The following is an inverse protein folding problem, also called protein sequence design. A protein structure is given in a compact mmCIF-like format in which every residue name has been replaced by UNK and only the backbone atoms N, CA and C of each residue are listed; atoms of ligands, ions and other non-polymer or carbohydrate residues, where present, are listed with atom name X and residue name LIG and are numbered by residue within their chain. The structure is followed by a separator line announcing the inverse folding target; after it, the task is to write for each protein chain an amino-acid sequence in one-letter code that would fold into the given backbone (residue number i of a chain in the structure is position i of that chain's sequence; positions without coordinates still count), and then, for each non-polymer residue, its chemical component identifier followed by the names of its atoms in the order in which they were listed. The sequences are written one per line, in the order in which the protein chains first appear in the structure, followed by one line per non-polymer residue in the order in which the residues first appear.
data_IF_018034884683
#
_entry.id   IF_018034884683
#
_cell.length_a   1.000
_cell.length_b   1.000
_cell.length_c   1.000
_cell.angle_alpha   90.00
_cell.angle_beta   90.00
_cell.angle_gamma   90.00
#
_symmetry.space_group_name_H-M   'P 1'
#
loop_
_entity.id
_entity.type
_entity.pdbx_description
1 polymer ?
#
# COMPACT_ATOMS: atom_id res chain seq x y z
N UNK A 1 22.86 48.71 -43.42
CA UNK A 1 21.85 49.22 -41.83
C UNK A 1 20.70 48.79 -41.83
N UNK A 2 19.71 48.51 -42.94
CA UNK A 2 18.06 48.49 -42.76
C UNK A 2 17.59 46.81 -42.61
N UNK A 3 18.57 46.05 -42.97
CA UNK A 3 18.22 44.63 -42.56
C UNK A 3 18.40 43.67 -41.60
N UNK A 4 19.31 44.48 -40.50
CA UNK A 4 19.58 43.68 -38.99
C UNK A 4 18.39 44.04 -38.19
N UNK A 5 17.89 45.19 -38.25
CA UNK A 5 16.75 45.23 -37.80
C UNK A 5 15.17 44.46 -37.67
N UNK A 6 15.23 43.66 -38.57
CA UNK A 6 14.29 42.80 -39.19
C UNK A 6 14.42 41.45 -38.10
N UNK A 7 15.74 41.19 -38.23
CA UNK A 7 15.69 39.74 -37.98
C UNK A 7 15.69 39.78 -35.91
N UNK A 8 15.49 40.86 -35.24
CA UNK A 8 15.92 40.93 -33.88
C UNK A 8 14.37 40.35 -33.59
N UNK A 9 12.65 40.69 -33.80
CA UNK A 9 11.85 39.94 -33.31
C UNK A 9 11.70 38.59 -33.87
N UNK A 10 12.23 38.14 -34.79
CA UNK A 10 11.97 36.39 -35.06
C UNK A 10 12.89 35.72 -34.47
N UNK A 11 14.35 36.34 -33.91
CA UNK A 11 14.56 35.48 -32.86
C UNK A 11 14.02 35.72 -31.67
N UNK A 12 13.31 36.73 -31.25
CA UNK A 12 12.96 36.65 -29.56
C UNK A 12 11.17 35.41 -29.82
N UNK A 13 10.74 35.75 -31.26
CA UNK A 13 9.56 34.87 -31.13
C UNK A 13 10.11 33.23 -31.15
N UNK A 14 11.05 33.07 -31.73
CA UNK A 14 11.57 31.51 -31.75
C UNK A 14 12.01 31.29 -30.54
N UNK A 15 12.23 31.80 -29.21
CA UNK A 15 13.12 31.57 -28.26
C UNK A 15 11.52 31.45 -27.06
N UNK A 16 10.13 31.53 -27.44
CA UNK A 16 9.41 31.73 -26.41
C UNK A 16 8.61 30.34 -27.39
N UNK A 17 9.09 29.27 -28.33
CA UNK A 17 8.31 28.44 -28.46
C UNK A 17 8.73 27.25 -27.61
N UNK A 18 10.25 27.53 -27.13
CA UNK A 18 10.97 26.49 -26.65
C UNK A 18 10.55 26.29 -25.04
N UNK A 19 9.63 26.98 -24.40
CA UNK A 19 9.11 26.82 -23.09
C UNK A 19 7.83 25.56 -22.98
N UNK A 20 7.75 24.55 -23.63
CA UNK A 20 6.80 23.82 -23.31
C UNK A 20 7.45 22.64 -22.25
N UNK A 21 7.26 23.33 -20.81
CA UNK A 21 8.17 22.64 -20.03
C UNK A 21 6.75 21.01 -20.19
N UNK A 22 7.97 19.88 -20.49
CA UNK A 22 7.60 18.82 -20.08
C UNK A 22 6.49 17.99 -19.21
N UNK A 23 5.71 17.96 -19.16
CA UNK A 23 5.14 17.26 -17.36
C UNK A 23 5.77 16.26 -16.88
N UNK A 24 6.29 16.40 -15.94
CA UNK A 24 7.33 14.92 -15.63
C UNK A 24 5.97 13.71 -15.21
N UNK A 25 6.98 12.42 -16.06
CA UNK A 25 6.02 11.38 -15.82
C UNK A 25 5.53 11.12 -13.97
N UNK A 26 3.92 10.48 -14.78
CA UNK A 26 3.47 9.41 -13.54
C UNK A 26 4.09 8.71 -13.08
N UNK A 27 4.79 8.30 -12.07
CA UNK A 27 5.15 7.04 -11.25
C UNK A 27 4.14 6.27 -10.61
N UNK A 28 4.34 5.10 -10.83
CA UNK A 28 3.05 3.95 -10.30
C UNK A 28 4.23 3.44 -8.72
N UNK A 29 3.75 2.99 -8.28
CA UNK A 29 4.10 2.53 -6.69
C UNK A 29 3.25 1.17 -6.25
N UNK A 30 3.80 -0.02 -5.72
CA UNK A 30 3.21 -0.89 -5.62
C UNK A 30 3.51 -0.97 -3.78
N UNK A 31 3.14 -1.77 -3.07
CA UNK A 31 4.23 -2.44 -1.28
C UNK A 31 5.16 -2.97 -1.88
N UNK A 32 5.58 -3.15 -3.10
CA UNK A 32 6.86 -3.69 -3.14
C UNK A 32 6.92 -5.30 -2.92
N UNK A 33 7.98 -5.81 -3.12
CA UNK A 33 8.22 -7.47 -2.96
C UNK A 33 7.86 -8.10 -1.52
N UNK A 34 6.73 -8.89 -1.33
CA UNK A 34 6.73 -9.89 -0.04
C UNK A 34 7.97 -10.50 0.45
N UNK A 35 7.98 -10.05 1.94
CA UNK A 35 9.63 -10.85 2.25
C UNK A 35 9.16 -11.99 2.11
N UNK A 36 10.70 -12.62 2.57
CA UNK A 36 11.26 -14.09 2.29
C UNK A 36 10.62 -14.16 3.53
N UNK A 37 9.33 -16.10 3.43
CA UNK A 37 9.01 -16.43 4.36
C UNK A 37 9.96 -16.87 5.49
N UNK A 38 10.12 -17.02 6.35
CA UNK A 38 10.59 -17.37 7.89
C UNK A 38 10.92 -19.02 7.27
N UNK A 39 12.40 -19.47 7.79
CA UNK A 39 12.89 -20.72 6.98
C UNK A 39 12.71 -21.68 7.84
N UNK A 40 11.50 -21.66 8.55
CA UNK A 40 10.88 -22.87 9.22
C UNK A 40 10.02 -23.48 7.85
N UNK A 41 9.55 -24.61 7.60
CA UNK A 41 8.64 -25.40 6.39
C UNK A 41 7.34 -25.25 6.87
N UNK A 42 6.91 -24.60 5.34
CA UNK A 42 5.49 -24.38 5.11
C UNK A 42 4.55 -25.27 6.41
N UNK A 43 3.77 -24.70 6.87
CA UNK A 43 3.02 -25.92 8.14
C UNK A 43 1.94 -26.84 6.72
N UNK A 44 2.03 -27.87 7.16
CA UNK A 44 1.22 -29.15 6.50
C UNK A 44 -0.12 -28.36 5.68
N UNK A 45 -0.62 -28.03 4.83
CA UNK A 45 -2.09 -27.55 4.58
C UNK A 45 -2.94 -28.53 5.04
N UNK A 46 -4.29 -27.75 5.91
CA UNK A 46 -5.16 -28.40 6.49
C UNK A 46 -6.64 -27.91 5.25
N UNK A 47 -5.86 -27.88 4.17
CA UNK A 47 -7.36 -28.04 3.03
C UNK A 47 -8.25 -26.57 3.70
N UNK A 48 -8.04 -26.16 4.59
CA UNK A 48 -8.98 -25.36 5.26
C UNK A 48 -8.98 -23.56 4.11
N UNK A 49 -9.38 -23.22 4.09
CA UNK A 49 -9.69 -21.62 3.35
C UNK A 49 -9.61 -20.36 4.41
N UNK A 50 -9.55 -19.41 3.77
CA UNK A 50 -9.45 -17.77 4.20
C UNK A 50 -9.44 -17.18 3.73
N UNK A 51 -10.04 -15.74 4.03
CA UNK A 51 -10.21 -14.67 2.79
C UNK A 51 -9.93 -13.76 3.77
N UNK A 52 -8.90 -12.82 3.41
CA UNK A 52 -8.54 -11.33 3.88
C UNK A 52 -9.43 -10.31 3.71
N UNK A 53 -10.19 -9.34 4.74
CA UNK A 53 -11.19 -8.75 4.18
C UNK A 53 -12.58 -8.69 4.57
N UNK A 54 -13.20 -8.01 4.83
CA UNK A 54 -13.10 -6.58 4.17
C UNK A 54 -11.78 -5.73 4.70
N UNK A 55 -11.10 -5.18 3.58
CA UNK A 55 -10.17 -3.80 4.25
C UNK A 55 -10.91 -2.20 4.20
N UNK A 56 -10.71 -1.57 5.27
CA UNK A 56 -11.39 -0.41 5.21
C UNK A 56 -10.12 0.58 5.76
N UNK A 57 -10.29 1.69 4.86
CA UNK A 57 -9.01 2.92 5.15
C UNK A 57 -9.14 4.50 4.93
N UNK A 58 -8.74 5.23 6.06
CA UNK A 58 -9.27 6.13 6.31
C UNK A 58 -9.59 6.70 4.64
N UNK A 59 -10.45 7.75 4.68
CA UNK A 59 -10.69 8.55 3.31
C UNK A 59 -9.70 9.30 2.96
N UNK A 60 -8.69 10.03 3.57
CA UNK A 60 -7.76 10.87 3.20
C UNK A 60 -6.88 9.95 2.37
N UNK A 61 -6.51 8.54 2.37
CA UNK A 61 -5.69 7.78 1.55
C UNK A 61 -6.65 7.07 0.79
N UNK A 62 -7.78 6.96 1.37
CA UNK A 62 -9.06 6.00 0.04
C UNK A 62 -8.53 6.77 -1.17
N UNK A 63 -7.19 6.99 -1.91
CA UNK A 63 -6.98 7.42 -3.18
C UNK A 63 -5.89 6.90 -4.11
N UNK A 64 -5.61 6.50 -5.20
CA UNK A 64 -4.50 6.73 -5.65
C UNK A 64 -3.23 7.35 -5.55
N UNK A 65 -3.22 8.66 -5.46
CA UNK A 65 -2.68 9.50 -5.11
C UNK A 65 -1.91 9.43 -3.82
N UNK A 66 -0.36 9.32 -3.68
CA UNK A 66 0.48 9.04 -2.52
C UNK A 66 0.19 10.43 -1.69
N UNK A 67 -0.22 10.33 -0.39
CA UNK A 67 -0.45 11.61 0.53
C UNK A 67 0.81 11.13 1.67
N UNK A 68 1.55 12.41 1.90
CA UNK A 68 2.23 12.56 3.05
C UNK A 68 1.90 13.73 4.09
N UNK A 69 1.89 13.23 5.17
CA UNK A 69 1.82 14.40 6.51
C UNK A 69 3.32 15.23 6.49
N UNK A 70 2.57 16.70 6.46
CA UNK A 70 3.73 17.80 7.35
C UNK A 70 3.26 18.39 8.17
N UNK A 71 3.44 17.56 9.83
CA UNK A 71 2.41 18.10 10.73
C UNK A 71 0.98 18.02 10.75
N UNK A 72 -0.02 19.16 10.55
CA UNK A 72 -1.31 19.13 10.58
C UNK A 72 -1.52 18.94 9.20
N UNK A 73 -0.76 19.36 8.00
CA UNK A 73 -1.27 19.47 6.45
C UNK A 73 -0.40 18.10 5.64
N UNK A 74 -1.32 17.79 5.32
CA UNK A 74 -1.97 16.81 3.91
C UNK A 74 -1.25 16.73 2.81
N UNK A 75 -0.07 16.40 2.55
CA UNK A 75 0.68 16.83 1.53
C UNK A 75 0.44 15.75 0.13
N UNK A 76 -0.61 16.11 -1.40
CA UNK A 76 -0.83 15.44 -1.99
C UNK A 76 0.47 14.93 -3.38
N UNK A 77 1.01 14.03 -3.68
CA UNK A 77 1.67 14.01 -4.50
C UNK A 77 1.18 13.70 -5.76
N UNK A 78 1.33 14.86 -6.77
CA UNK A 78 0.09 14.68 -7.86
C UNK A 78 1.04 14.10 -9.36
N UNK A 79 2.35 13.51 -9.25
CA UNK A 79 3.10 12.47 -10.09
C UNK A 79 3.09 11.32 -9.79
N UNK A 80 2.79 10.88 -8.26
CA UNK A 80 3.54 9.37 -7.26
C UNK A 80 1.50 9.15 -7.38
N UNK A 81 1.54 7.70 -7.47
CA UNK A 81 0.80 7.03 -7.71
C UNK A 81 0.66 5.44 -6.43
N UNK A 82 -0.25 4.97 -6.06
CA UNK A 82 -0.30 3.74 -5.94
C UNK A 82 -0.71 3.05 -7.09
N UNK A 83 -0.41 1.94 -7.55
CA UNK A 83 -0.90 1.04 -8.50
C UNK A 83 -2.06 0.75 -8.27
N UNK A 84 -2.60 0.30 -7.31
CA UNK A 84 -3.98 -0.16 -6.77
C UNK A 84 -4.20 0.27 -5.59
N UNK A 85 -5.54 0.61 -5.55
CA UNK A 85 -6.31 1.27 -3.99
C UNK A 85 -4.96 0.01 -2.69
N UNK A 86 -5.21 1.04 -2.08
CA UNK A 86 -4.01 0.55 -0.99
C UNK A 86 -5.32 -0.46 -0.28
N UNK A 87 -6.36 -0.77 0.17
CA UNK A 87 -7.32 -1.64 0.67
C UNK A 87 -7.06 -2.94 -0.24
N UNK A 88 -6.87 -2.68 -1.39
CA UNK A 88 -6.52 -4.20 -2.46
C UNK A 88 -5.39 -4.61 -2.19
N UNK A 89 -4.66 -3.63 -2.05
CA UNK A 89 -3.35 -4.02 -1.81
C UNK A 89 -2.67 -4.60 -0.65
N UNK A 90 -3.37 -4.11 0.90
CA UNK A 90 -3.20 -4.26 2.04
C UNK A 90 -3.55 -6.08 1.90
N UNK A 91 -5.25 -6.21 1.35
CA UNK A 91 -5.55 -7.46 1.54
C UNK A 91 -5.07 -8.83 0.27
N UNK A 92 -4.38 -8.39 -0.89
CA UNK A 92 -3.97 -9.12 -1.64
C UNK A 92 -2.54 -9.16 -0.66
N UNK A 93 -1.42 -8.52 0.00
CA UNK A 93 -0.45 -8.72 0.52
C UNK A 93 -0.49 -9.65 1.58
N UNK A 94 -1.31 -9.27 2.69
CA UNK A 94 -2.05 -9.95 3.72
C UNK A 94 -2.13 -10.93 3.21
N UNK A 95 -3.08 -11.86 2.50
CA UNK A 95 -3.45 -12.73 1.79
C UNK A 95 -2.11 -13.79 1.51
N UNK A 96 -1.43 -12.89 0.30
CA UNK A 96 -0.48 -13.74 0.20
C UNK A 96 0.82 -13.94 1.30
N UNK A 97 0.62 -13.60 2.20
CA UNK A 97 1.74 -13.77 3.01
C UNK A 97 1.43 -14.96 4.38
N UNK A 98 -0.11 -14.65 4.81
CA UNK A 98 -0.68 -15.33 5.62
C UNK A 98 -0.97 -17.44 4.79
N UNK A 99 -1.04 -16.86 3.55
CA UNK A 99 -0.93 -18.34 2.50
C UNK A 99 0.20 -18.95 2.51
N UNK A 100 1.70 -18.49 3.08
CA UNK A 100 2.91 -18.62 3.22
C UNK A 100 3.31 -19.12 4.84
N UNK A 101 2.90 -18.12 5.58
CA UNK A 101 3.10 -18.49 6.65
C UNK A 101 2.10 -19.57 7.44
N UNK A 102 0.86 -19.84 7.03
CA UNK A 102 0.24 -20.28 7.86
C UNK A 102 -0.69 -21.98 7.45
N UNK A 103 -1.60 -22.83 8.40
CA UNK A 103 -1.69 -24.08 7.24
C UNK A 103 -3.21 -23.50 6.26
N UNK A 104 -3.23 -22.59 6.14
CA UNK A 104 -4.56 -21.67 4.75
C UNK A 104 -3.81 -21.68 3.65
N UNK A 105 -3.05 -22.31 3.24
CA UNK A 105 -2.44 -22.46 1.89
C UNK A 105 -3.53 -21.72 0.83
N UNK A 106 -4.81 -21.64 1.24
CA UNK A 106 -5.96 -21.13 0.48
C UNK A 106 -6.20 -19.97 0.85
N UNK A 107 -5.52 -18.99 1.16
CA UNK A 107 -5.42 -17.45 1.89
C UNK A 107 -5.80 -16.64 0.59
N UNK A 108 -7.20 -15.87 0.07
CA UNK A 108 -7.37 -15.31 -0.76
C UNK A 108 -7.56 -13.97 -0.08
N UNK A 109 -7.80 -12.46 -1.11
CA UNK A 109 -8.14 -11.51 -0.81
C UNK A 109 -9.49 -10.99 -1.44
N UNK A 110 -10.30 -10.78 -0.40
CA UNK A 110 -12.28 -9.80 -0.57
C UNK A 110 -11.84 -8.98 -1.58
N UNK A 111 -12.71 -8.56 -2.09
CA UNK A 111 -13.55 -9.34 -2.74
C UNK A 111 -13.06 -10.42 -3.82
N UNK A 112 -13.45 -11.91 -3.72
CA UNK A 112 -13.40 -12.72 -4.57
C UNK A 112 -14.35 -14.17 -4.54
N UNK A 113 -14.11 -15.21 -5.84
CA UNK A 113 -15.53 -15.69 -6.15
C UNK A 113 -14.82 -17.14 -6.24
N UNK A 114 -14.01 -17.55 -5.70
CA UNK A 114 -12.80 -19.02 -5.81
C UNK A 114 -13.57 -19.79 -4.67
N UNK A 115 -13.84 -18.81 -3.70
CA UNK A 115 -13.96 -19.77 -2.05
C UNK A 115 -16.08 -19.20 -1.93
N UNK A 116 -16.42 -19.65 -1.80
CA UNK A 116 -18.28 -19.54 -1.54
C UNK A 116 -18.44 -19.26 0.07
N UNK A 117 -17.64 -20.20 0.33
CA UNK A 117 -17.82 -20.61 2.31
C UNK A 117 -16.36 -20.12 2.92
N UNK A 118 -15.66 -19.51 3.13
CA UNK A 118 -14.21 -19.63 4.15
C UNK A 118 -14.54 -19.82 5.34
N UNK A 119 -13.32 -20.64 5.59
CA UNK A 119 -13.60 -21.33 7.30
C UNK A 119 -12.64 -20.33 7.72
N UNK A 120 -12.30 -19.53 7.25
CA UNK A 120 -11.66 -18.22 8.51
C UNK A 120 -12.12 -16.72 7.98
N UNK A 121 -12.64 -15.94 8.04
CA UNK A 121 -12.51 -14.56 7.23
C UNK A 121 -12.04 -13.51 8.30
N UNK A 122 -11.33 -12.47 7.81
CA UNK A 122 -9.95 -11.45 8.59
C UNK A 122 -10.65 -10.39 8.28
N UNK A 123 -11.19 -9.13 8.58
CA UNK A 123 -11.35 -8.16 8.11
C UNK A 123 -10.71 -7.41 8.78
N UNK A 124 -10.41 -6.08 8.12
CA UNK A 124 -9.19 -5.11 8.55
C UNK A 124 -9.57 -3.87 8.34
N UNK A 125 -9.61 -2.90 9.64
CA UNK A 125 -10.32 -1.61 9.94
C UNK A 125 -8.61 -0.96 10.15
N UNK A 126 -8.49 -0.60 9.16
CA UNK A 126 -7.12 0.43 9.04
C UNK A 126 -7.75 2.04 9.51
N UNK A 127 -7.12 2.26 10.68
CA UNK A 127 -7.16 3.82 11.40
C UNK A 127 -6.29 4.74 10.93
N UNK A 128 -5.39 4.34 10.73
CA UNK A 128 -3.83 5.11 10.77
C UNK A 128 -3.14 4.22 9.36
N UNK A 129 -2.90 4.75 8.52
CA UNK A 129 -1.37 4.78 7.59
C UNK A 129 -1.05 6.02 6.32
N UNK A 130 -0.40 6.82 7.36
CA UNK A 130 0.56 7.52 6.80
C UNK A 130 1.55 7.68 6.78
N UNK A 131 2.49 8.09 6.32
CA UNK A 131 3.65 8.73 6.11
C UNK A 131 4.12 10.28 6.71
N UNK A 132 4.64 10.87 7.81
CA UNK A 132 5.17 11.79 8.33
C UNK A 132 6.46 12.08 7.13
N UNK A 133 6.36 12.82 6.31
CA UNK A 133 6.85 13.17 5.43
C UNK A 133 7.77 12.30 4.60
N UNK A 134 9.36 12.04 4.68
CA UNK A 134 9.94 11.06 4.69
C UNK A 134 10.80 10.85 5.90
N UNK A 135 10.16 10.46 6.87
CA UNK A 135 10.97 9.99 8.18
C UNK A 135 10.79 8.63 8.38
N UNK A 136 8.76 8.28 8.35
CA UNK A 136 8.93 7.54 8.93
C UNK A 136 7.09 6.94 8.29
N UNK A 137 6.81 5.96 8.76
CA UNK A 137 5.00 5.03 8.34
C UNK A 137 4.92 4.88 9.32
N UNK A 138 3.23 5.34 9.89
CA UNK A 138 2.70 4.51 11.06
C UNK A 138 1.65 3.78 10.49
N UNK A 139 1.14 2.48 10.93
CA UNK A 139 -0.21 1.68 10.24
C UNK A 139 -0.44 1.48 11.87
N UNK A 140 -1.78 1.70 12.05
CA UNK A 140 -2.72 1.44 13.28
C UNK A 140 -4.06 0.62 12.68
N UNK A 141 -4.08 -0.42 12.94
CA UNK A 141 -5.44 -1.24 12.16
C UNK A 141 -6.34 -1.77 13.55
N UNK A 142 -7.31 -2.21 13.45
CA UNK A 142 -7.95 -3.25 14.20
C UNK A 142 -8.07 -4.30 12.82
N UNK A 143 -7.89 -5.71 13.56
CA UNK A 143 -8.12 -6.97 12.84
C UNK A 143 -8.69 -8.05 13.67
N UNK A 144 -9.71 -8.70 12.92
CA UNK A 144 -10.79 -9.81 13.58
C UNK A 144 -10.23 -10.99 13.26
N UNK A 145 -10.35 -11.94 13.55
CA UNK A 145 -10.37 -13.59 12.86
C UNK A 145 -12.28 -13.78 12.68
N UNK A 146 -12.76 -14.46 12.21
CA UNK A 146 -14.24 -15.06 11.70
C UNK A 146 -14.25 -16.38 11.77
N UNK A 147 -14.53 -17.11 12.41
CA UNK A 147 -14.90 -18.56 11.76
C UNK A 147 -16.68 -18.65 12.12
N UNK A 148 -17.39 -18.85 11.40
CA UNK A 148 -19.10 -19.36 11.34
C UNK A 148 -19.53 -17.95 11.45
N UNK A 149 -19.50 -16.69 11.11
CA UNK A 149 -19.73 -15.63 11.23
C UNK A 149 -19.21 -15.39 12.77
N UNK A 150 -18.83 -16.11 13.57
CA UNK A 150 -18.47 -15.49 14.77
C UNK A 150 -16.94 -14.59 15.05
N UNK A 151 -16.99 -14.06 15.81
CA UNK A 151 -15.04 -13.13 15.88
C UNK A 151 -15.24 -14.23 17.12
N UNK A 152 -13.68 -14.73 16.49
CA UNK A 152 -12.75 -15.40 17.38
C UNK A 152 -11.56 -14.67 18.17
N UNK A 153 -11.25 -13.63 17.36
CA UNK A 153 -10.29 -12.86 18.21
C UNK A 153 -10.66 -11.49 17.65
N UNK A 154 -10.04 -10.74 18.26
CA UNK A 154 -9.73 -9.23 17.75
C UNK A 154 -8.99 -8.60 18.28
N UNK A 155 -7.74 -7.81 17.82
CA UNK A 155 -6.58 -7.38 18.21
C UNK A 155 -6.61 -5.97 17.46
N UNK A 156 -6.20 -5.20 18.25
CA UNK A 156 -5.13 -3.62 17.72
C UNK A 156 -3.99 -3.96 17.02
N UNK A 157 -3.47 -3.53 15.69
CA UNK A 157 -2.17 -3.53 15.63
C UNK A 157 -1.31 -1.84 15.83
N UNK A 158 -0.56 -1.47 16.27
CA UNK A 158 0.43 -0.30 15.78
C UNK A 158 1.53 -0.73 15.74
N UNK A 159 2.37 0.09 14.46
CA UNK A 159 3.60 -0.11 14.46
C UNK A 159 3.93 1.05 13.67
N UNK A 160 5.62 1.32 13.63
CA UNK A 160 5.95 2.72 12.81
C UNK A 160 7.40 1.63 12.39
N UNK A 161 7.63 2.30 10.98
CA UNK A 161 8.64 1.91 9.99
C UNK A 161 9.37 3.19 9.59
N UNK A 162 10.45 3.27 9.65
CA UNK A 162 11.70 4.19 8.99
C UNK A 162 11.43 3.96 7.48
N UNK A 163 11.29 5.35 7.09
CA UNK A 163 11.77 5.86 5.80
C UNK A 163 13.37 5.73 5.45
N UNK A 164 13.76 4.71 4.65
CA UNK A 164 15.21 4.77 4.63
C UNK A 164 16.03 6.08 3.73
N UNK A 165 15.59 6.49 2.48
CA UNK A 165 15.72 7.40 1.98
C UNK A 165 14.71 8.18 1.90
N UNK A 166 15.11 9.46 1.59
CA UNK A 166 13.63 10.49 1.07
C UNK A 166 13.03 10.46 -0.35
N UNK A 167 12.79 9.13 -0.50
CA UNK A 167 12.16 8.80 -2.20
C UNK A 167 10.84 7.98 -1.84
N UNK A 168 10.32 7.80 -2.78
CA UNK A 168 8.76 7.45 -3.11
C UNK A 168 8.74 5.87 -2.89
N UNK A 169 9.91 5.24 -3.68
CA UNK A 169 10.16 3.72 -3.40
C UNK A 169 10.42 3.73 -2.22
N UNK A 170 11.51 4.12 -1.40
CA UNK A 170 11.59 4.12 0.43
C UNK A 170 9.94 4.32 0.57
N UNK A 171 9.55 5.41 0.62
CA UNK A 171 8.34 5.41 1.57
C UNK A 171 7.37 4.32 1.16
N UNK A 172 6.99 3.67 0.10
CA UNK A 172 6.34 2.66 -0.54
C UNK A 172 6.47 1.38 0.26
N UNK A 173 8.08 0.80 -0.23
CA UNK A 173 8.56 -0.35 0.57
C UNK A 173 8.45 -0.10 2.11
N UNK A 174 8.56 0.69 3.15
CA UNK A 174 8.16 1.35 4.27
C UNK A 174 6.82 0.64 4.80
N UNK A 175 5.57 1.36 4.00
CA UNK A 175 4.37 1.12 4.21
C UNK A 175 4.45 -0.70 3.68
N UNK A 176 5.32 -1.47 3.04
CA UNK A 176 4.86 -2.67 2.67
C UNK A 176 5.53 -3.55 3.76
N UNK A 177 6.63 -3.07 4.32
CA UNK A 177 7.17 -3.83 5.78
C UNK A 177 5.89 -3.96 6.54
N UNK A 178 5.17 -2.86 6.82
CA UNK A 178 4.04 -2.82 7.94
C UNK A 178 2.94 -3.65 8.09
N UNK A 179 2.45 -3.75 6.38
CA UNK A 179 1.70 -4.50 5.87
C UNK A 179 1.86 -6.05 6.28
N UNK A 180 3.80 -6.40 6.38
CA UNK A 180 4.14 -7.52 6.79
C UNK A 180 4.09 -8.20 7.93
N UNK A 181 4.77 -6.98 8.85
CA UNK A 181 4.60 -7.12 10.25
C UNK A 181 2.84 -7.40 10.83
N UNK A 182 1.92 -6.67 10.10
CA UNK A 182 0.60 -6.79 10.22
C UNK A 182 -0.19 -8.18 10.16
N UNK A 183 0.75 -8.53 8.40
CA UNK A 183 0.35 -10.11 8.23
C UNK A 183 0.65 -11.10 9.22
N UNK A 184 2.23 -10.47 9.82
CA UNK A 184 2.80 -11.83 11.18
C UNK A 184 2.45 -12.07 12.02
N UNK A 185 1.10 -10.39 12.67
CA UNK A 185 1.02 -10.73 13.92
C UNK A 185 -0.28 -11.52 13.85
N UNK A 186 -1.20 -11.46 12.83
CA UNK A 186 -1.96 -12.07 12.29
C UNK A 186 -2.45 -13.73 11.50
N UNK A 187 -1.25 -13.97 11.75
CA UNK A 187 -1.05 -15.13 11.31
C UNK A 187 -0.45 -16.26 12.52
N UNK A 188 0.24 -14.97 13.93
CA UNK A 188 0.21 -15.81 14.75
C UNK A 188 -1.20 -16.10 16.34
N UNK A 189 -1.58 -15.48 15.55
CA UNK A 189 -3.45 -15.67 15.88
C UNK A 189 -4.09 -16.39 15.21
N UNK A 190 -3.87 -17.05 14.33
CA UNK A 190 -4.64 -18.22 13.63
C UNK A 190 -4.83 -19.58 14.55
N UNK A 191 -5.84 -20.27 14.46
CA UNK A 191 -6.23 -21.43 15.37
C UNK A 191 -5.16 -22.84 14.29
#
# INVERSE_FOLDING_TARGET
MKHLFKALPALALAGLLGACSSTPPLQFYTLGPLAPPPAASAPASTGASLVVGPVSVPATIDRLLIVRLAGSRAEVAEHHRWAAPLKTEIARRVAADLARRSPYARSVAWPQASIAEPTLSVPIDVQRFEADGFERVTLEAVWTIRQAGRDIASRRFSATEAITAPTFEALASAHGRLVDALAAEIAGALP
#
